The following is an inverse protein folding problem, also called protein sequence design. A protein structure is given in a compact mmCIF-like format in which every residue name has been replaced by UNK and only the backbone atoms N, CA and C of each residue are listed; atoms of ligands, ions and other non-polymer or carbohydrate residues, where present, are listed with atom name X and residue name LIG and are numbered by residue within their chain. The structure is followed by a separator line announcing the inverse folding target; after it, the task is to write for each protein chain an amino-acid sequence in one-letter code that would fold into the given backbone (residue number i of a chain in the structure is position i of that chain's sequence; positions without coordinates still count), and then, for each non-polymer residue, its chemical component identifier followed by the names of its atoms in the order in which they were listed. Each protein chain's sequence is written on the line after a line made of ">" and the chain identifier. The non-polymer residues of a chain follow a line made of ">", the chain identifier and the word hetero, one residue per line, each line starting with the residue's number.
data_IF_100554960748
#
_entry.id   IF_100554960748
#
_cell.length_a   1.000
_cell.length_b   1.000
_cell.length_c   1.000
_cell.angle_alpha   90.00
_cell.angle_beta   90.00
_cell.angle_gamma   90.00
#
_symmetry.space_group_name_H-M   'P 1'
#
loop_
_entity.id
_entity.type
_entity.pdbx_description
1 polymer ?
#
# COMPACT_ATOMS: atom_id res chain seq x y z
N UNK A 1 -25.26 58.03 -43.42
CA UNK A 1 -25.07 57.12 -42.63
C UNK A 1 -24.49 55.95 -42.03
N UNK A 2 -23.37 55.97 -41.54
CA UNK A 2 -22.65 54.94 -40.97
C UNK A 2 -21.66 55.74 -39.78
N UNK A 3 -22.36 55.78 -38.34
CA UNK A 3 -21.72 56.28 -37.49
C UNK A 3 -20.78 55.44 -36.76
N UNK A 4 -19.49 56.04 -36.86
CA UNK A 4 -18.21 54.79 -35.87
C UNK A 4 -18.89 55.17 -34.35
N UNK A 5 -18.18 53.80 -34.14
CA UNK A 5 -18.60 53.44 -32.49
C UNK A 5 -17.69 54.71 -31.58
N UNK A 6 -18.55 55.14 -30.63
CA UNK A 6 -17.73 55.67 -29.98
C UNK A 6 -16.97 54.36 -28.63
N UNK A 7 -15.73 55.45 -28.03
CA UNK A 7 -15.51 55.27 -26.85
C UNK A 7 -14.92 53.94 -26.05
N UNK A 8 -13.55 54.06 -26.69
CA UNK A 8 -12.37 53.40 -25.92
C UNK A 8 -12.95 52.82 -24.27
N UNK A 9 -13.26 51.79 -23.90
CA UNK A 9 -13.12 50.88 -22.76
C UNK A 9 -11.87 50.45 -22.96
N UNK A 10 -11.02 50.50 -23.77
CA UNK A 10 -9.48 50.02 -23.87
C UNK A 10 -8.65 51.16 -22.58
N UNK A 11 -8.95 52.42 -22.47
CA UNK A 11 -8.36 53.44 -21.95
C UNK A 11 -8.65 53.04 -20.10
N UNK A 12 -9.90 52.50 -19.69
CA UNK A 12 -10.31 52.73 -18.53
C UNK A 12 -9.31 50.94 -17.54
N UNK A 13 -9.25 49.75 -18.77
CA UNK A 13 -8.42 49.01 -18.20
C UNK A 13 -6.94 49.16 -18.11
N UNK A 14 -6.23 49.78 -18.66
CA UNK A 14 -4.77 50.36 -18.86
C UNK A 14 -4.32 49.95 -17.31
N UNK A 15 -4.62 50.67 -16.47
CA UNK A 15 -3.74 50.27 -14.77
C UNK A 15 -4.55 49.07 -14.48
N UNK A 16 -5.29 48.19 -14.46
CA UNK A 16 -5.76 47.06 -14.07
C UNK A 16 -4.67 46.03 -14.69
N UNK A 17 -4.69 45.98 -16.00
CA UNK A 17 -3.80 45.43 -16.94
C UNK A 17 -2.51 45.35 -16.46
N UNK A 18 -1.76 46.83 -16.25
CA UNK A 18 -0.52 46.39 -15.59
C UNK A 18 0.28 46.04 -14.42
N UNK A 19 -0.99 46.27 -13.14
CA UNK A 19 -0.73 45.90 -12.34
C UNK A 19 -1.16 44.29 -12.17
N UNK A 20 -2.05 43.88 -12.63
CA UNK A 20 -2.16 42.47 -13.05
C UNK A 20 -0.56 41.62 -13.57
N UNK A 21 -0.04 42.58 -14.81
CA UNK A 21 1.12 41.75 -15.26
C UNK A 21 2.77 42.29 -14.40
N UNK A 22 2.61 42.72 -13.65
CA UNK A 22 3.49 43.39 -12.32
C UNK A 22 3.62 41.99 -11.57
N UNK A 23 2.31 41.18 -11.05
CA UNK A 23 1.74 40.70 -10.11
C UNK A 23 2.42 39.43 -10.81
N UNK A 24 2.12 39.26 -12.18
CA UNK A 24 2.43 37.93 -12.63
C UNK A 24 3.61 37.35 -12.82
N UNK A 25 4.64 38.72 -13.15
CA UNK A 25 5.98 39.18 -13.48
C UNK A 25 6.71 38.45 -12.35
N UNK A 26 6.09 39.36 -11.05
CA UNK A 26 7.15 39.14 -9.49
C UNK A 26 6.36 37.22 -9.00
N UNK A 27 5.48 36.95 -10.04
CA UNK A 27 5.40 35.22 -9.59
C UNK A 27 6.04 34.53 -10.34
N UNK A 28 6.51 35.17 -11.52
CA UNK A 28 6.67 34.36 -12.48
C UNK A 28 8.82 34.46 -12.15
N UNK A 29 9.36 35.65 -11.42
CA UNK A 29 10.53 35.28 -11.09
C UNK A 29 10.78 35.02 -9.84
N UNK A 30 10.02 34.78 -8.88
CA UNK A 30 9.79 33.92 -8.10
C UNK A 30 9.87 32.72 -7.74
N UNK A 31 9.04 32.05 -9.07
CA UNK A 31 8.88 30.61 -9.58
C UNK A 31 10.41 30.31 -10.38
N UNK A 32 11.10 31.47 -10.99
CA UNK A 32 12.53 31.10 -11.44
C UNK A 32 13.56 30.64 -10.35
N UNK A 33 13.52 32.12 -9.71
CA UNK A 33 14.41 31.84 -8.52
C UNK A 33 14.29 30.11 -7.44
N UNK A 34 13.09 30.54 -7.46
CA UNK A 34 13.15 28.81 -6.39
C UNK A 34 13.61 27.60 -7.22
N UNK A 35 13.34 27.45 -8.50
CA UNK A 35 13.83 26.71 -9.65
C UNK A 35 15.40 26.89 -9.40
N UNK A 36 16.15 27.78 -9.62
CA UNK A 36 17.52 28.19 -9.78
C UNK A 36 18.53 27.36 -8.06
N UNK A 37 17.63 28.14 -6.85
CA UNK A 37 17.58 27.64 -5.95
C UNK A 37 17.73 26.06 -5.60
N UNK A 38 16.80 25.22 -6.09
CA UNK A 38 16.42 23.53 -5.88
C UNK A 38 17.54 23.40 -6.86
N UNK A 39 18.33 23.80 -7.94
CA UNK A 39 19.49 23.26 -8.73
C UNK A 39 20.74 23.37 -7.61
N UNK A 40 20.77 24.52 -7.32
CA UNK A 40 21.91 24.94 -6.04
C UNK A 40 22.36 23.91 -5.23
N UNK A 41 20.64 23.64 -4.33
CA UNK A 41 20.97 22.86 -3.13
C UNK A 41 20.97 20.78 -4.05
N UNK A 42 21.04 20.83 -4.78
CA UNK A 42 20.87 19.46 -5.82
C UNK A 42 22.57 19.50 -5.87
N UNK A 43 22.94 20.47 -6.52
CA UNK A 43 25.04 20.18 -6.94
C UNK A 43 25.35 20.12 -5.66
N UNK A 44 24.89 21.21 -4.55
CA UNK A 44 25.78 20.54 -3.54
C UNK A 44 25.49 19.33 -2.60
N UNK A 45 24.14 18.60 -3.03
CA UNK A 45 24.45 16.94 -2.73
C UNK A 45 25.16 16.21 -3.46
N UNK A 46 25.32 16.79 -4.80
CA UNK A 46 26.01 16.11 -5.57
C UNK A 46 27.29 15.70 -5.18
N UNK A 47 28.28 17.14 -5.37
CA UNK A 47 29.23 17.62 -5.10
C UNK A 47 30.05 16.47 -3.53
N UNK A 48 28.78 16.18 -2.71
CA UNK A 48 29.20 15.28 -1.54
C UNK A 48 28.86 14.19 -1.36
N UNK A 49 27.97 13.97 -2.65
CA UNK A 49 27.40 12.41 -2.69
C UNK A 49 28.14 10.80 -2.07
N UNK A 50 28.76 11.05 -2.88
CA UNK A 50 29.99 9.96 -2.98
C UNK A 50 30.74 9.30 -1.54
N UNK A 51 31.37 10.39 -0.90
CA UNK A 51 31.79 10.48 0.57
C UNK A 51 30.66 10.34 1.49
N UNK A 52 29.51 11.08 1.49
CA UNK A 52 28.16 10.74 2.33
C UNK A 52 28.00 9.28 2.10
N UNK A 53 27.42 8.50 1.51
CA UNK A 53 26.79 7.46 0.98
C UNK A 53 27.79 6.58 1.33
N UNK A 54 29.28 6.40 0.97
CA UNK A 54 29.93 5.53 1.53
C UNK A 54 30.13 5.67 3.03
N UNK A 55 30.08 6.44 3.86
CA UNK A 55 29.84 6.34 5.25
C UNK A 55 29.19 5.69 5.41
N UNK A 56 28.07 6.29 4.85
CA UNK A 56 26.31 5.77 5.66
C UNK A 56 26.08 3.93 5.23
N UNK A 57 26.71 3.90 3.85
CA UNK A 57 26.97 2.25 3.44
C UNK A 57 27.24 1.86 4.59
N UNK A 58 28.57 1.82 4.95
CA UNK A 58 29.84 0.97 5.23
C UNK A 58 28.97 1.05 6.74
N UNK A 59 28.15 2.01 7.72
CA UNK A 59 27.70 1.30 8.47
C UNK A 59 26.23 0.57 8.74
N UNK A 60 25.72 0.25 7.44
CA UNK A 60 24.52 -0.44 7.09
C UNK A 60 25.24 -2.11 6.63
N UNK A 61 25.13 -2.77 7.48
CA UNK A 61 25.32 -4.44 7.32
C UNK A 61 24.38 -4.70 6.10
N UNK A 62 23.54 -4.20 6.26
CA UNK A 62 22.89 -5.33 4.69
C UNK A 62 22.88 -4.93 3.49
N UNK A 63 24.19 -3.94 3.73
CA UNK A 63 24.79 -3.45 2.37
C UNK A 63 26.10 -4.28 2.19
N UNK A 64 26.79 -4.11 3.68
CA UNK A 64 27.89 -4.55 3.77
C UNK A 64 27.92 -6.67 3.33
N UNK A 65 26.84 -7.35 3.35
CA UNK A 65 26.44 -8.57 2.86
C UNK A 65 26.42 -8.45 1.55
N UNK A 66 26.62 -7.83 0.27
CA UNK A 66 26.84 -7.17 -0.82
C UNK A 66 27.56 -6.91 -1.07
N UNK A 67 29.16 -6.85 -0.70
CA UNK A 67 30.16 -5.88 -1.33
C UNK A 67 30.83 -6.53 -2.08
N UNK A 68 30.37 -8.11 -2.48
CA UNK A 68 31.08 -8.73 -3.30
C UNK A 68 30.65 -8.43 -4.84
N UNK A 69 29.52 -7.75 -4.78
CA UNK A 69 29.16 -7.19 -6.22
C UNK A 69 30.23 -5.69 -6.77
N UNK A 70 30.64 -5.29 -5.47
CA UNK A 70 30.80 -3.86 -5.09
C UNK A 70 30.21 -2.70 -5.31
N UNK A 71 30.39 -1.73 -4.07
CA UNK A 71 29.58 -1.09 -4.53
C UNK A 71 30.28 0.45 -4.38
N UNK A 72 28.88 1.25 -5.78
CA UNK A 72 29.63 2.19 -6.92
C UNK A 72 28.48 3.68 -6.12
N UNK A 73 29.16 4.76 -5.63
CA UNK A 73 28.50 5.79 -6.08
C UNK A 73 28.95 6.88 -7.08
N UNK A 74 27.91 6.68 -8.14
CA UNK A 74 28.70 7.74 -9.34
C UNK A 74 28.03 9.23 -9.28
N UNK A 75 28.85 10.09 -8.98
CA UNK A 75 28.83 11.31 -9.52
C UNK A 75 28.65 11.71 -10.93
N UNK A 76 27.45 12.68 -10.94
CA UNK A 76 26.77 13.05 -12.26
C UNK A 76 27.87 14.01 -13.00
N UNK A 77 28.26 14.16 -14.38
CA UNK A 77 30.08 14.99 -14.40
C UNK A 77 30.62 14.37 -14.27
N UNK A 78 31.41 14.31 -12.96
CA UNK A 78 32.43 13.30 -12.71
C UNK A 78 32.85 12.37 -12.88
N UNK A 79 32.16 11.31 -12.59
CA UNK A 79 32.24 9.75 -12.92
C UNK A 79 31.17 8.86 -13.72
N UNK A 80 30.24 9.65 -13.72
CA UNK A 80 29.14 9.10 -14.14
C UNK A 80 28.33 9.37 -15.81
N UNK A 81 29.28 9.92 -16.62
CA UNK A 81 28.76 10.63 -17.88
C UNK A 81 29.34 12.29 -17.65
N UNK A 82 28.36 12.68 -18.60
CA UNK A 82 27.92 14.15 -18.88
C UNK A 82 26.90 14.76 -18.15
N UNK A 83 26.28 13.74 -17.54
CA UNK A 83 24.96 14.06 -16.68
C UNK A 83 25.18 14.69 -15.63
N UNK A 84 25.34 16.04 -15.53
CA UNK A 84 25.38 16.99 -14.43
C UNK A 84 23.99 16.70 -13.63
N UNK A 85 22.78 15.93 -13.75
CA UNK A 85 21.36 16.37 -12.67
C UNK A 85 21.25 14.99 -12.59
N UNK A 86 21.98 13.81 -12.23
CA UNK A 86 21.86 12.39 -11.71
C UNK A 86 23.43 12.33 -11.21
N UNK A 87 22.84 11.52 -9.61
CA UNK A 87 23.90 10.33 -8.84
C UNK A 87 22.65 9.03 -9.15
N UNK A 88 23.91 8.04 -9.02
CA UNK A 88 23.43 6.98 -9.52
C UNK A 88 24.40 5.96 -8.39
N UNK A 89 23.71 5.57 -7.16
CA UNK A 89 24.31 4.85 -6.87
C UNK A 89 23.96 3.05 -6.57
N UNK A 90 24.96 2.19 -7.20
CA UNK A 90 24.67 0.90 -7.71
C UNK A 90 25.73 -0.23 -7.04
N UNK A 91 24.61 -1.17 -7.04
CA UNK A 91 25.95 -2.74 -6.61
C UNK A 91 26.21 -2.70 -8.20
N UNK A 92 27.59 -3.53 -8.50
CA UNK A 92 27.97 -3.60 -9.93
C UNK A 92 27.94 -5.14 -9.92
N UNK A 93 28.49 -5.54 -11.15
CA UNK A 93 28.11 -7.11 -11.45
C UNK A 93 28.81 -7.99 -10.90
N UNK A 94 28.34 -9.23 -11.00
CA UNK A 94 28.70 -10.18 -10.22
C UNK A 94 28.78 -11.53 -10.62
N UNK A 95 30.10 -12.10 -11.60
CA UNK A 95 30.02 -13.32 -12.41
C UNK A 95 29.35 -14.31 -11.39
N UNK A 96 28.23 -15.47 -12.33
CA UNK A 96 27.65 -16.56 -11.42
C UNK A 96 27.37 -17.66 -12.42
N UNK A 97 27.76 -17.59 -13.78
CA UNK A 97 27.68 -18.76 -14.72
C UNK A 97 29.26 -18.32 -16.11
N UNK A 98 29.93 -19.86 -16.01
CA UNK A 98 30.53 -19.30 -17.38
C UNK A 98 30.32 -20.44 -18.00
N UNK A 99 30.22 -20.50 -19.57
CA UNK A 99 29.50 -21.18 -20.52
C UNK A 99 30.87 -21.41 -21.48
N UNK A 100 31.13 -22.61 -21.48
CA UNK A 100 31.94 -22.80 -23.06
C UNK A 100 31.14 -22.98 -24.28
N UNK A 101 31.09 -22.18 -25.18
CA UNK A 101 31.05 -22.50 -26.29
C UNK A 101 31.08 -23.60 -26.98
N UNK A 102 30.51 -24.09 -28.03
CA UNK A 102 31.07 -25.35 -29.24
C UNK A 102 31.92 -24.81 -29.66
N UNK A 103 33.24 -26.04 -29.44
CA UNK A 103 34.50 -25.54 -30.50
C UNK A 103 34.42 -25.53 -31.78
N UNK A 104 34.97 -23.75 -32.32
CA UNK A 104 34.95 -23.42 -33.50
C UNK A 104 36.42 -23.32 -33.78
N UNK A 105 36.71 -23.38 -35.03
CA UNK A 105 37.88 -23.75 -35.76
C UNK A 105 38.24 -21.80 -36.13
N UNK A 106 39.18 -21.46 -34.96
CA UNK A 106 40.02 -20.26 -35.45
C UNK A 106 41.42 -20.31 -35.82
N UNK A 107 41.80 -19.61 -36.81
CA UNK A 107 43.04 -19.45 -37.35
C UNK A 107 43.67 -20.98 -37.41
N UNK A 108 43.38 -22.05 -37.75
CA UNK A 108 43.67 -23.41 -38.00
C UNK A 108 43.54 -24.34 -36.18
N UNK A 109 43.55 -23.42 -35.27
CA UNK A 109 43.13 -24.08 -33.90
C UNK A 109 41.55 -24.05 -33.12
N UNK A 110 41.60 -25.20 -32.63
CA UNK A 110 40.37 -25.50 -32.07
C UNK A 110 39.88 -24.49 -31.06
N UNK A 111 39.44 -23.74 -31.18
CA UNK A 111 38.90 -22.54 -29.62
C UNK A 111 37.75 -22.74 -29.25
N UNK A 112 37.95 -22.48 -28.07
CA UNK A 112 35.76 -22.14 -27.77
C UNK A 112 36.19 -21.15 -27.26
N UNK A 113 34.42 -20.62 -27.35
CA UNK A 113 34.24 -19.08 -27.12
C UNK A 113 33.81 -19.34 -25.21
N UNK A 114 34.26 -18.40 -25.01
CA UNK A 114 34.35 -18.73 -23.20
C UNK A 114 32.87 -16.93 -23.06
N UNK A 115 31.71 -17.87 -22.68
CA UNK A 115 30.58 -16.71 -22.35
C UNK A 115 31.08 -16.52 -20.44
N UNK A 116 30.71 -15.47 -20.26
CA UNK A 116 30.38 -15.34 -18.63
C UNK A 116 28.91 -14.77 -18.71
N UNK A 117 28.08 -15.26 -17.80
CA UNK A 117 26.79 -14.44 -17.75
C UNK A 117 27.24 -13.56 -15.83
N UNK A 118 27.20 -12.54 -16.41
CA UNK A 118 26.95 -11.39 -15.12
C UNK A 118 25.50 -11.29 -14.33
N UNK A 119 25.52 -11.47 -13.34
CA UNK A 119 24.26 -10.72 -12.83
C UNK A 119 24.48 -8.80 -11.95
N UNK A 120 23.85 -7.82 -12.96
CA UNK A 120 23.85 -6.60 -13.01
C UNK A 120 23.18 -6.18 -11.05
N UNK A 121 23.58 -5.69 -10.40
CA UNK A 121 23.03 -5.60 -9.01
C UNK A 121 21.99 -4.55 -9.22
N UNK A 122 21.63 -4.17 -7.73
CA UNK A 122 20.49 -3.42 -7.68
C UNK A 122 21.02 -1.98 -7.69
N UNK A 123 20.13 -0.59 -8.24
CA UNK A 123 20.53 0.55 -8.19
C UNK A 123 19.80 1.44 -7.66
N UNK A 124 20.01 2.35 -7.41
CA UNK A 124 19.41 3.67 -6.70
C UNK A 124 20.01 5.09 -7.52
N UNK A 125 19.14 5.69 -8.58
CA UNK A 125 19.42 6.50 -9.39
C UNK A 125 18.71 8.10 -8.20
N UNK A 126 18.94 9.13 -7.74
CA UNK A 126 18.73 10.48 -8.04
C UNK A 126 18.87 11.14 -9.24
N UNK A 127 17.68 11.73 -9.64
CA UNK A 127 17.33 12.22 -11.27
C UNK A 127 17.10 13.77 -10.60
N UNK A 128 17.55 14.86 -11.49
CA UNK A 128 16.76 16.24 -11.05
C UNK A 128 15.82 16.33 -12.38
N UNK A 129 14.95 16.97 -12.14
CA UNK A 129 14.08 16.84 -13.52
C UNK A 129 14.35 18.68 -13.25
N UNK A 130 13.71 19.01 -14.99
CA UNK A 130 14.00 20.44 -14.93
C UNK A 130 12.90 21.84 -14.32
N UNK A 131 12.14 21.11 -13.51
CA UNK A 131 11.38 21.54 -12.58
C UNK A 131 12.76 21.79 -11.03
N UNK A 132 13.42 21.09 -11.04
CA UNK A 132 14.47 21.21 -9.70
C UNK A 132 13.90 19.86 -8.55
N UNK A 133 12.64 19.46 -8.90
CA UNK A 133 12.65 18.31 -7.98
C UNK A 133 13.73 17.41 -8.22
N UNK A 134 13.91 16.40 -7.24
CA UNK A 134 14.06 14.62 -7.53
C UNK A 134 13.49 13.68 -7.35
N UNK A 135 13.83 12.99 -8.68
CA UNK A 135 13.07 11.59 -8.45
C UNK A 135 14.21 10.94 -8.22
N UNK A 136 13.58 10.00 -7.25
CA UNK A 136 14.39 8.95 -6.44
C UNK A 136 14.17 7.26 -7.05
N UNK A 137 14.86 7.00 -8.09
CA UNK A 137 14.12 5.55 -9.06
C UNK A 137 14.85 4.60 -8.52
N UNK A 138 14.87 3.30 -7.98
CA UNK A 138 15.33 1.99 -7.66
C UNK A 138 14.80 1.17 -8.63
N UNK A 139 16.02 0.27 -9.04
CA UNK A 139 15.95 -0.33 -10.34
C UNK A 139 16.16 -2.06 -9.71
N UNK A 140 16.14 -3.30 -9.84
CA UNK A 140 16.08 -4.11 -9.07
C UNK A 140 17.58 -4.99 -9.61
N UNK A 141 18.16 -6.12 -9.14
CA UNK A 141 19.36 -6.77 -9.93
C UNK A 141 18.35 -7.53 -10.99
N UNK A 142 19.22 -7.51 -11.86
CA UNK A 142 18.83 -8.63 -13.12
C UNK A 142 20.29 -9.41 -13.64
N UNK A 143 19.85 -10.90 -13.47
CA UNK A 143 20.75 -11.69 -14.56
C UNK A 143 20.35 -11.09 -16.24
N UNK A 144 21.33 -12.05 -16.91
CA UNK A 144 20.95 -11.53 -18.57
C UNK A 144 20.01 -13.44 -18.80
N UNK A 145 19.75 -13.87 -18.01
CA UNK A 145 19.18 -14.67 -18.19
C UNK A 145 17.47 -15.02 -17.78
N UNK A 146 17.03 -14.22 -17.05
CA UNK A 146 15.81 -13.81 -16.68
C UNK A 146 15.13 -12.34 -16.80
N UNK A 147 14.23 -12.49 -17.31
CA UNK A 147 13.15 -10.94 -17.37
C UNK A 147 12.89 -10.82 -16.76
N UNK A 148 13.24 -9.30 -15.97
CA UNK A 148 12.73 -8.49 -14.88
C UNK A 148 11.09 -8.18 -15.04
N UNK A 149 10.37 -9.05 -13.79
CA UNK A 149 8.54 -8.52 -13.76
C UNK A 149 8.38 -7.13 -13.46
N UNK A 150 9.26 -6.44 -12.92
CA UNK A 150 9.49 -5.14 -12.51
C UNK A 150 10.68 -4.23 -13.16
N UNK A 151 11.03 -3.30 -14.17
CA UNK A 151 11.79 -2.65 -14.29
C UNK A 151 11.83 -1.23 -13.37
N UNK A 152 11.36 -0.58 -12.98
CA UNK A 152 11.62 -0.02 -11.87
C UNK A 152 10.33 0.52 -11.14
N UNK A 153 11.04 0.86 -9.72
CA UNK A 153 9.86 1.55 -8.58
C UNK A 153 10.41 3.19 -8.38
N UNK A 154 9.53 3.85 -8.41
CA UNK A 154 9.39 5.76 -8.18
C UNK A 154 9.88 5.30 -6.41
N UNK A 155 10.93 5.03 -5.52
CA UNK A 155 10.83 5.06 -4.43
C UNK A 155 10.32 6.42 -3.93
N UNK A 156 10.77 7.54 -4.19
CA UNK A 156 10.88 8.96 -3.87
C UNK A 156 10.32 10.14 -5.15
N UNK A 157 10.08 11.28 -4.69
CA UNK A 157 10.06 12.60 -5.61
C UNK A 157 10.40 13.31 -4.05
N UNK A 158 12.00 13.87 -3.93
CA UNK A 158 12.18 14.98 -3.12
C UNK A 158 11.91 16.22 -3.65
N UNK A 159 10.90 17.24 -3.11
CA UNK A 159 10.44 18.29 -3.20
C UNK A 159 11.06 19.33 -3.29
N UNK A 160 12.40 19.49 -2.38
CA UNK A 160 13.31 20.28 -2.02
C UNK A 160 14.26 19.49 -1.83
N UNK A 161 15.78 19.63 -2.69
CA UNK A 161 16.99 18.88 -2.66
C UNK A 161 17.53 19.23 -1.36
N UNK A 162 17.36 20.53 -0.85
CA UNK A 162 18.41 19.85 0.11
C UNK A 162 17.62 18.88 1.44
N UNK A 163 16.40 18.26 1.43
CA UNK A 163 16.59 17.27 2.10
C UNK A 163 17.45 15.86 1.81
N UNK A 164 17.78 16.19 0.91
CA UNK A 164 19.13 14.88 0.62
C UNK A 164 20.01 15.27 0.86
N UNK A 165 20.31 16.38 1.75
CA UNK A 165 21.39 16.32 3.12
C UNK A 165 21.12 15.46 4.35
N UNK A 166 19.88 15.56 4.58
CA UNK A 166 19.89 14.45 5.77
C UNK A 166 20.35 13.36 5.66
N UNK A 167 20.62 12.88 6.55
CA UNK A 167 21.06 11.63 6.70
C UNK A 167 20.35 10.68 6.94
N UNK A 168 19.55 10.71 7.84
CA UNK A 168 18.21 9.85 7.87
C UNK A 168 17.08 9.69 6.97
N UNK A 169 17.27 10.63 5.41
CA UNK A 169 16.24 9.82 4.44
C UNK A 169 17.41 9.07 3.91
N UNK A 170 18.37 9.69 3.61
CA UNK A 170 19.63 8.79 2.54
C UNK A 170 19.56 7.66 3.30
N UNK A 171 20.08 7.43 4.31
CA UNK A 171 19.78 5.70 5.13
C UNK A 171 18.52 4.92 5.26
N UNK A 172 17.26 5.97 5.01
CA UNK A 172 16.13 5.24 4.18
C UNK A 172 16.34 4.95 3.11
N UNK A 173 16.68 5.67 1.75
CA UNK A 173 16.94 5.08 0.80
C UNK A 173 17.89 4.05 0.55
N UNK A 174 19.36 4.16 1.44
CA UNK A 174 19.79 2.72 1.34
C UNK A 174 19.57 2.02 1.80
N UNK A 175 18.41 1.78 3.06
CA UNK A 175 17.65 0.80 3.26
C UNK A 175 16.84 -0.37 2.52
N UNK A 176 16.26 0.99 1.92
CA UNK A 176 15.18 0.42 0.44
C UNK A 176 15.87 -0.21 -0.94
N UNK A 177 17.48 0.41 -1.01
CA UNK A 177 18.45 -0.48 -1.64
C UNK A 177 18.84 -1.70 -1.20
N UNK A 178 19.07 -2.04 -0.52
CA UNK A 178 19.84 -3.23 -0.09
C UNK A 178 18.42 -3.94 0.53
N UNK A 179 17.20 -3.94 1.11
CA UNK A 179 16.24 -4.85 1.50
C UNK A 179 15.61 -5.01 -0.74
N UNK A 180 16.10 -4.10 -1.87
CA UNK A 180 15.73 -4.49 -2.74
C UNK A 180 16.48 -5.24 -3.37
N UNK A 181 17.64 -5.33 -3.36
CA UNK A 181 18.83 -6.21 -3.59
C UNK A 181 18.15 -7.43 -3.09
N UNK A 182 18.44 -7.29 -1.83
CA UNK A 182 18.09 -8.96 -1.01
C UNK A 182 17.00 -9.41 -1.96
N UNK A 183 15.54 -8.76 -2.35
CA UNK A 183 14.58 -9.53 -2.70
C UNK A 183 14.76 -9.49 -4.28
N UNK A 184 15.91 -9.38 -4.81
CA UNK A 184 15.68 -9.26 -5.96
C UNK A 184 17.55 -9.77 -6.74
N UNK A 185 18.07 -10.39 -5.84
CA UNK A 185 19.23 -10.89 -6.09
C UNK A 185 19.28 -12.23 -6.74
N UNK A 186 20.21 -13.28 -7.24
CA UNK A 186 19.77 -14.72 -7.55
C UNK A 186 20.84 -15.45 -6.02
N UNK A 187 21.67 -14.54 -5.48
CA UNK A 187 21.99 -15.09 -4.01
C UNK A 187 21.24 -14.31 -2.83
N UNK A 188 20.46 -13.90 -2.95
CA UNK A 188 19.88 -12.57 -1.94
C UNK A 188 18.92 -13.59 -0.78
N UNK A 189 19.33 -13.48 0.54
CA UNK A 189 18.16 -13.83 1.45
C UNK A 189 17.88 -12.94 1.94
N UNK A 190 16.71 -12.12 1.51
CA UNK A 190 15.72 -11.31 2.53
C UNK A 190 15.30 -11.44 3.99
N UNK A 191 15.94 -10.41 4.66
CA UNK A 191 14.88 -10.73 6.10
C UNK A 191 14.05 -10.55 6.32
N UNK A 192 12.96 -10.72 7.31
CA UNK A 192 11.74 -10.55 7.35
C UNK A 192 11.27 -8.93 6.78
N UNK A 193 11.90 -8.52 7.97
CA UNK A 193 12.18 -6.82 7.54
C UNK A 193 12.34 -6.42 6.39
N UNK A 194 13.78 -6.43 5.60
CA UNK A 194 13.42 -6.79 4.28
C UNK A 194 12.21 -7.09 3.55
N UNK A 195 11.91 -8.01 3.77
CA UNK A 195 10.50 -9.18 3.03
C UNK A 195 9.55 -8.10 2.86
N UNK A 196 9.01 -7.17 4.21
CA UNK A 196 7.99 -6.41 4.54
C UNK A 196 8.41 -4.92 3.73
N UNK A 197 9.22 -4.69 4.06
CA UNK A 197 9.93 -2.99 2.90
C UNK A 197 9.62 -3.20 1.76
N UNK A 198 9.97 -4.21 0.94
CA UNK A 198 9.85 -4.97 -0.63
C UNK A 198 8.47 -5.18 -0.69
N UNK A 199 7.78 -5.84 -0.23
CA UNK A 199 6.43 -5.63 -0.17
C UNK A 199 5.23 -4.27 -0.01
N UNK A 200 6.11 -3.31 1.11
CA UNK A 200 5.70 -1.96 0.79
C UNK A 200 5.41 -1.16 -0.32
N UNK A 201 7.19 -1.26 -0.88
CA UNK A 201 7.43 -0.53 -1.79
C UNK A 201 6.47 -1.02 -3.79
N UNK A 202 6.54 -1.96 -3.41
CA UNK A 202 5.40 -2.75 -3.47
C UNK A 202 4.24 -2.03 -3.77
N UNK A 203 3.10 -2.38 -2.93
CA UNK A 203 1.90 -2.01 -2.75
C UNK A 203 2.02 -0.66 -2.81
N UNK A 204 2.54 0.42 -2.58
CA UNK A 204 2.61 1.54 -2.38
C UNK A 204 2.99 2.49 -3.52
N UNK A 205 4.27 2.40 -4.00
CA UNK A 205 4.94 3.07 -4.81
C UNK A 205 4.55 2.75 -6.33
N UNK A 206 5.02 3.93 -7.10
CA UNK A 206 4.43 3.89 -8.34
C UNK A 206 5.61 2.37 -9.24
N UNK A 207 5.23 1.86 -10.09
CA UNK A 207 6.24 1.32 -11.02
C UNK A 207 6.02 0.76 -12.13
N UNK A 208 7.35 0.76 -12.83
CA UNK A 208 7.42 0.40 -14.16
C UNK A 208 7.66 -0.84 -14.54
N UNK A 209 6.23 -2.09 -15.11
CA UNK A 209 6.40 -2.96 -16.37
C UNK A 209 6.19 -3.25 -17.75
N UNK A 210 7.64 -3.70 -18.02
CA UNK A 210 7.88 -3.26 -20.01
C UNK A 210 7.91 -2.03 -19.94
N UNK A 211 8.02 -1.01 -19.27
CA UNK A 211 8.15 0.49 -19.79
C UNK A 211 7.11 1.49 -19.66
N UNK A 212 6.01 1.19 -19.30
CA UNK A 212 4.94 0.99 -18.79
C UNK A 212 4.49 1.63 -17.10
N UNK A 213 4.67 3.15 -16.94
CA UNK A 213 4.23 3.59 -15.62
C UNK A 213 2.81 2.87 -15.40
N UNK A 214 2.68 1.81 -14.45
CA UNK A 214 1.58 1.39 -13.38
C UNK A 214 1.02 2.34 -12.33
N UNK A 215 -0.03 2.34 -12.05
CA UNK A 215 -0.66 3.25 -11.03
C UNK A 215 -0.26 2.36 -9.65
N UNK A 216 -0.45 3.14 -8.46
CA UNK A 216 -0.37 2.34 -6.77
C UNK A 216 -1.15 1.13 -7.06
N UNK A 217 -0.89 0.28 -6.88
CA UNK A 217 -1.90 -1.14 -6.09
C UNK A 217 -2.98 -0.22 -4.80
N UNK A 218 -2.45 0.02 -4.29
CA UNK A 218 -3.26 0.46 -3.04
C UNK A 218 -4.64 1.53 -3.78
N UNK A 219 -4.58 2.34 -4.86
CA UNK A 219 -5.53 3.11 -5.30
C UNK A 219 -6.41 2.00 -6.19
N UNK A 220 -5.86 1.30 -6.40
CA UNK A 220 -7.13 0.46 -7.54
C UNK A 220 -7.37 -0.64 -6.16
N UNK A 221 -6.55 -1.09 -5.19
CA UNK A 221 -7.76 -1.73 -3.94
C UNK A 221 -8.63 -0.91 -3.67
N UNK A 222 -8.18 0.38 -2.67
CA UNK A 222 -9.33 1.55 -2.00
C UNK A 222 -10.32 1.33 -3.49
N UNK A 223 -9.41 1.85 -4.48
CA UNK A 223 -10.94 2.35 -5.34
C UNK A 223 -12.00 1.40 -5.59
N UNK A 224 -11.78 -0.36 -5.79
CA UNK A 224 -12.65 -1.63 -5.98
C UNK A 224 -13.50 -1.76 -4.41
N UNK A 225 -12.40 -1.43 -3.06
CA UNK A 225 -13.39 -1.47 -2.02
C UNK A 225 -14.13 -0.53 -2.09
N UNK A 226 -14.09 0.78 -2.09
CA UNK A 226 -15.28 2.10 -2.89
C UNK A 226 -15.93 1.28 -2.93
N UNK A 227 -15.88 1.04 -4.71
CA UNK A 227 -16.64 0.57 -5.64
C UNK A 227 -17.86 -0.65 -4.41
N UNK A 228 -16.80 -1.35 -4.51
CA UNK A 228 -17.81 -2.10 -3.47
C UNK A 228 -18.81 -2.22 -1.95
N UNK A 229 -18.36 -0.94 -1.45
CA UNK A 229 -18.94 -0.33 -0.46
C UNK A 229 -20.25 0.44 -1.13
N UNK A 230 -19.72 1.22 -2.40
CA UNK A 230 -20.90 1.52 -2.94
C UNK A 230 -22.27 0.76 -3.50
N UNK A 231 -21.48 -0.30 -3.94
CA UNK A 231 -22.63 -1.37 -4.50
C UNK A 231 -23.36 -1.72 -3.38
N UNK A 232 -23.12 -2.04 -2.31
CA UNK A 232 -23.71 -2.69 -0.95
C UNK A 232 -24.78 -1.21 -0.33
N UNK A 233 -24.24 -0.28 -0.15
CA UNK A 233 -24.88 0.98 0.03
C UNK A 233 -25.81 1.36 -0.82
N UNK A 234 -25.86 1.27 -2.43
CA UNK A 234 -26.62 1.40 -3.34
C UNK A 234 -27.64 0.05 -2.79
N UNK A 235 -27.43 -0.91 -3.00
CA UNK A 235 -28.59 -2.61 -2.59
C UNK A 235 -29.28 -1.77 -1.37
N UNK A 236 -28.52 -1.21 -0.20
CA UNK A 236 -29.51 -0.92 0.62
C UNK A 236 -30.37 0.28 0.63
N UNK A 237 -30.05 1.36 -0.15
CA UNK A 237 -30.73 2.02 -0.56
C UNK A 237 -32.15 1.94 -1.40
N UNK A 238 -31.78 1.09 -2.17
CA UNK A 238 -32.91 0.39 -3.23
C UNK A 238 -33.91 -0.34 -2.50
N UNK A 239 -33.34 -1.20 -1.46
CA UNK A 239 -34.23 -2.14 -0.49
C UNK A 239 -35.20 -1.02 0.63
N UNK A 240 -34.24 -0.29 0.59
CA UNK A 240 -34.97 1.02 1.44
C UNK A 240 -36.24 1.64 0.92
N UNK A 241 -35.39 1.78 -0.53
CA UNK A 241 -36.61 3.13 -1.25
C UNK A 241 -37.72 1.78 -1.64
N UNK A 242 -37.84 0.58 -2.00
CA UNK A 242 -38.51 -0.38 -2.54
C UNK A 242 -39.49 -0.52 -1.31
N UNK A 243 -39.14 -0.53 0.16
CA UNK A 243 -40.08 -0.79 1.42
C UNK A 243 -40.70 0.06 1.44
N UNK A 244 -40.30 1.35 1.11
CA UNK A 244 -41.22 2.51 1.53
C UNK A 244 -42.19 2.92 0.71
N UNK A 245 -41.86 3.00 -0.36
CA UNK A 245 -42.46 3.12 -2.15
C UNK A 245 -44.08 1.97 -2.53
N UNK A 246 -43.43 0.31 -1.73
CA UNK A 246 -44.56 -0.53 -1.31
C UNK A 246 -44.31 -0.98 -0.34
N UNK A 247 -44.72 -0.08 0.63
CA UNK A 247 -45.29 -1.12 2.02
C UNK A 247 -46.18 -2.59 1.60
N UNK A 248 -45.21 -3.19 1.64
CA UNK A 248 -46.12 -4.61 1.12
C UNK A 248 -47.27 -4.63 2.41
N UNK A 249 -48.29 -5.27 2.21
CA UNK A 249 -49.15 -5.24 3.40
C UNK A 249 -49.13 -6.50 3.86
N UNK A 250 -48.24 -6.42 4.99
CA UNK A 250 -48.16 -7.83 5.89
C UNK A 250 -49.69 -8.44 5.67
N UNK A 251 -49.97 -9.05 5.07
CA UNK A 251 -51.46 -9.99 5.57
C UNK A 251 -50.73 -10.86 6.54
N UNK A 252 -49.67 -11.27 6.34
CA UNK A 252 -48.89 -12.53 7.60
C UNK A 252 -48.83 -12.21 8.80
N UNK A 253 -48.48 -10.50 9.10
CA UNK A 253 -48.29 -10.34 10.34
C UNK A 253 -48.76 -10.11 11.38
N UNK A 254 -50.45 -9.76 10.51
CA UNK A 254 -51.94 -9.84 11.58
C UNK A 254 -52.16 -11.72 11.82
N UNK A 255 -52.22 -12.36 10.70
CA UNK A 255 -52.28 -13.50 10.69
C UNK A 255 -51.51 -14.35 11.86
N UNK A 256 -50.23 -13.90 11.88
CA UNK A 256 -49.12 -14.72 13.28
C UNK A 256 -49.34 -14.20 14.04
N UNK A 257 -50.02 -12.94 14.25
CA UNK A 257 -50.31 -12.33 15.63
C UNK A 257 -51.33 -13.11 16.30
N UNK A 258 -52.66 -12.80 15.12
CA UNK A 258 -53.83 -13.70 15.55
C UNK A 258 -53.88 -15.24 15.96
N UNK A 259 -52.75 -16.02 14.91
CA UNK A 259 -52.42 -17.13 15.79
C UNK A 259 -52.07 -17.40 16.97
N UNK A 260 -50.37 -16.57 17.23
CA UNK A 260 -49.84 -16.67 18.34
C UNK A 260 -50.71 -16.47 19.59
N UNK A 261 -51.80 -15.25 19.38
CA UNK A 261 -52.90 -14.59 20.60
C UNK A 261 -53.78 -16.30 20.37
N UNK A 262 -53.87 -16.53 19.26
CA UNK A 262 -55.05 -18.05 19.67
C UNK A 262 -54.48 -19.18 20.27
N UNK A 263 -53.20 -19.31 19.71
CA UNK A 263 -52.58 -20.25 20.86
C UNK A 263 -52.14 -20.09 22.28
N UNK A 264 -51.88 -19.11 22.67
CA UNK A 264 -52.13 -18.74 24.55
C UNK A 264 -53.12 -18.52 25.06
N UNK A 265 -54.51 -17.94 24.09
CA UNK A 265 -55.75 -18.42 24.51
C UNK A 265 -56.18 -20.34 24.83
N UNK A 266 -56.10 -21.07 23.85
CA UNK A 266 -56.06 -22.31 24.38
C UNK A 266 -55.01 -22.80 25.63
N UNK A 267 -53.65 -22.38 25.98
CA UNK A 267 -52.82 -22.77 26.73
C UNK A 267 -53.91 -22.22 28.04
N UNK A 268 -54.35 -21.25 28.23
CA UNK A 268 -54.45 -20.72 29.40
C UNK A 268 -55.89 -21.59 29.72
N UNK A 269 -57.10 -21.73 28.59
CA UNK A 269 -57.83 -22.48 28.85
C UNK A 269 -57.63 -23.96 29.62
N UNK A 270 -56.59 -24.19 28.63
CA UNK A 270 -56.35 -25.60 29.11
C UNK A 270 -55.89 -25.36 30.46
N UNK A 271 -55.20 -24.69 31.12
CA UNK A 271 -54.58 -24.43 32.42
C UNK A 271 -56.00 -24.21 33.29
N UNK A 272 -57.34 -23.85 33.25
CA UNK A 272 -58.20 -23.25 33.78
C UNK A 272 -58.82 -24.48 33.85
N UNK A 273 -59.04 -25.57 33.16
CA UNK A 273 -59.55 -26.83 33.10
C UNK A 273 -58.65 -27.90 33.72
N UNK A 274 -57.41 -27.78 33.79
CA UNK A 274 -56.80 -28.65 34.54
C UNK A 274 -56.52 -28.01 36.08
N UNK A 275 -57.07 -26.66 36.43
CA UNK A 275 -57.39 -26.15 38.12
C UNK A 275 -58.96 -26.86 37.72
N UNK A 276 -59.50 -26.69 37.20
CA UNK A 276 -61.11 -26.93 38.02
C UNK A 276 -60.96 -28.89 37.94
N UNK A 277 -60.24 -29.39 37.41
CA UNK A 277 -59.98 -30.87 37.49
C UNK A 277 -59.05 -31.25 38.66
N UNK A 278 -58.25 -30.04 39.18
CA UNK A 278 -57.87 -30.38 40.55
C UNK A 278 -58.53 -30.04 41.49
N UNK A 279 -59.57 -28.62 41.40
CA UNK A 279 -59.96 -28.36 42.81
C UNK A 279 -61.31 -29.10 42.84
N UNK A 280 -61.68 -29.85 41.57
CA UNK A 280 -63.02 -30.84 42.11
C UNK A 280 -62.30 -32.64 42.90
N UNK A 281 -61.19 -32.48 41.88
CA UNK A 281 -60.60 -33.91 42.97
C UNK A 281 -60.04 -33.62 44.37
N UNK A 282 -59.79 -32.34 44.50
CA UNK A 282 -59.69 -31.76 45.78
C UNK A 282 -60.77 -32.05 46.47
N UNK A 283 -62.38 -31.39 45.95
CA UNK A 283 -63.55 -31.72 46.70
C UNK A 283 -63.85 -32.90 46.69
N UNK A 284 -63.44 -33.59 45.81
CA UNK A 284 -63.99 -35.18 45.91
C UNK A 284 -63.01 -36.24 46.51
N UNK A 285 -62.26 -35.75 47.13
CA UNK A 285 -61.04 -36.66 48.41
C UNK A 285 -61.88 -36.86 49.41
N UNK A 286 -61.80 -38.70 48.98
CA UNK A 286 -62.37 -39.18 50.34
C UNK A 286 -61.44 -39.37 51.55
N UNK A 287 -61.95 -38.92 52.71
CA UNK A 287 -61.32 -39.26 54.24
C UNK A 287 -60.79 -40.30 54.48
N UNK A 288 -59.17 -40.60 54.39
CA UNK A 288 -59.04 -41.83 55.17
C UNK A 288 -57.44 -41.71 55.47
N UNK A 289 -57.47 -41.96 56.66
CA UNK A 289 -56.31 -42.71 57.54
C UNK A 289 -54.94 -42.24 57.59
N UNK A 290 -54.49 -42.01 58.27
CA UNK A 290 -53.28 -42.25 59.39
C UNK A 290 -52.29 -43.08 58.33
N UNK A 291 -50.80 -42.17 58.14
CA UNK A 291 -49.53 -43.22 58.04
C UNK A 291 -49.03 -43.38 59.23
N UNK A 292 -48.84 -44.76 59.92
CA UNK A 292 -47.69 -45.33 61.10
C UNK A 292 -46.26 -44.65 60.09
N UNK A 293 -45.63 -44.14 61.32
CA UNK A 293 -44.05 -43.56 61.33
C UNK A 293 -42.92 -44.64 60.80
N UNK A 294 -42.28 -44.70 60.97
CA UNK A 294 -41.20 -44.11 59.20
C UNK A 294 -39.91 -44.93 59.39
N UNK A 295 -39.81 -44.78 57.95
CA UNK A 295 -38.15 -45.51 57.54
C UNK A 295 -37.17 -44.12 57.54
N UNK A 296 -36.30 -44.06 58.30
CA UNK A 296 -34.83 -43.24 58.13
C UNK A 296 -34.15 -44.17 57.12
N UNK A 297 -33.62 -43.43 56.05
CA UNK A 297 -32.45 -43.71 55.39
C UNK A 297 -31.91 -42.37 55.21
N UNK A 298 -30.42 -42.64 55.59
CA UNK A 298 -29.29 -41.39 55.00
C UNK A 298 -29.35 -40.62 53.67
N UNK A 299 -28.86 -40.11 53.60
CA UNK A 299 -28.25 -39.17 52.69
C UNK A 299 -26.78 -39.22 52.31
N UNK A 300 -26.31 -39.03 51.15
CA UNK A 300 -25.08 -38.66 50.87
C UNK A 300 -24.73 -37.98 49.68
N UNK A 301 -24.12 -36.82 49.90
CA UNK A 301 -22.55 -36.28 49.15
C UNK A 301 -23.00 -35.32 48.15
N UNK A 302 -22.79 -34.54 48.40
CA UNK A 302 -22.36 -33.56 46.89
C UNK A 302 -20.88 -33.69 46.75
N UNK A 303 -20.81 -33.93 45.37
CA UNK A 303 -19.07 -32.97 45.11
C UNK A 303 -19.50 -31.80 44.67
N UNK A 304 -18.41 -30.72 44.99
CA UNK A 304 -18.35 -29.09 44.24
C UNK A 304 -17.77 -29.81 42.67
N UNK A 305 -17.58 -29.03 41.73
CA UNK A 305 -17.16 -28.59 40.48
C UNK A 305 -16.24 -27.17 40.78
N UNK A 306 -15.06 -27.39 40.74
CA UNK A 306 -14.00 -26.57 40.86
C UNK A 306 -13.84 -25.49 39.32
N UNK A 307 -13.81 -23.84 39.77
CA UNK A 307 -13.19 -23.38 38.33
C UNK A 307 -12.04 -23.49 37.26
N UNK A 308 -11.78 -23.62 36.41
CA UNK A 308 -10.68 -22.64 35.34
C UNK A 308 -11.44 -21.93 34.15
#
# INVERSE_FOLDING_TARGET
>A
MTTAPEGSDFAENQPVLGKLTERALARFHRAHDRRIKRYLDFDKFRDHAAARIHTLASENEQIVYFLSYGFYVLEGGKTAGWDDSVVKVQFGSRPYLTVYGEPQLVYGEMSRSLRTFAEQGASLLYQRGDDGHVMCLLYPASSERESKTVSMVVLDIVRDPSDLLDDRLLRSHLKSLAAYMAATSLDGSPTILQKCRYWWLHLAKRRTIGGVVRPRQIQVIAGKLLLWVATVAFSGIALFLMQRRWPEKDAVTPAVLQASQAAQRKSEAQLRVLEQIRDTMAASAPTRATPSAPVKVSSPGAPAENGK
#
